data_IF_865163147954
#
_entry.id   IF_865163147954
#
_cell.length_a   1.000
_cell.length_b   1.000
_cell.length_c   1.000
_cell.angle_alpha   90.00
_cell.angle_beta   90.00
_cell.angle_gamma   90.00
#
_symmetry.space_group_name_H-M   'P 1'
#
loop_
_entity.id
_entity.type
_entity.pdbx_description
1 polymer ?
#
# COMPACT_ATOMS: atom_id res chain seq x y z
N UNK A 1 54.69 8.63 4.17
CA UNK A 1 54.32 7.45 4.96
C UNK A 1 53.12 6.81 4.32
N UNK A 2 52.99 5.91 3.17
CA UNK A 2 51.44 5.22 2.61
C UNK A 2 51.09 4.61 3.66
N UNK A 3 49.31 4.91 3.61
CA UNK A 3 48.59 3.89 4.51
C UNK A 3 48.18 3.46 3.48
N UNK A 4 48.77 1.73 3.38
CA UNK A 4 48.53 0.82 1.91
C UNK A 4 48.31 -0.72 2.97
N UNK A 5 47.88 -0.45 4.46
CA UNK A 5 47.83 -2.07 4.80
C UNK A 5 46.43 -2.54 5.95
N UNK A 6 45.39 -2.12 5.53
CA UNK A 6 43.57 -2.99 5.62
C UNK A 6 43.26 -3.31 4.55
N UNK A 7 43.52 -3.78 3.21
CA UNK A 7 42.84 -4.42 2.31
C UNK A 7 42.84 -5.71 2.10
N UNK A 8 43.57 -6.43 2.64
CA UNK A 8 43.78 -7.97 2.64
C UNK A 8 42.96 -8.92 3.22
N UNK A 9 42.71 -8.49 4.23
CA UNK A 9 41.74 -9.54 5.27
C UNK A 9 40.02 -9.74 4.74
N UNK A 10 39.51 -8.80 3.98
CA UNK A 10 38.34 -9.01 3.52
C UNK A 10 37.80 -10.02 2.35
N UNK A 11 38.66 -9.94 1.40
CA UNK A 11 38.58 -10.82 0.18
C UNK A 11 38.67 -12.10 0.54
N UNK A 12 38.60 -12.85 1.51
CA UNK A 12 38.90 -14.37 1.64
C UNK A 12 37.09 -14.65 1.90
N UNK A 13 36.27 -14.50 1.61
CA UNK A 13 35.00 -15.31 1.67
C UNK A 13 33.91 -15.09 1.04
N UNK A 14 34.49 -14.45 -0.02
CA UNK A 14 33.63 -14.51 -1.34
C UNK A 14 34.37 -14.12 -2.77
N UNK A 15 34.42 -15.82 -2.86
CA UNK A 15 34.73 -16.50 -4.03
C UNK A 15 34.19 -17.65 -4.12
N UNK A 16 32.92 -18.06 -5.16
CA UNK A 16 32.10 -18.92 -5.99
C UNK A 16 33.48 -19.64 -6.62
N UNK A 17 33.57 -21.28 -6.39
CA UNK A 17 34.52 -22.33 -6.72
C UNK A 17 33.71 -22.59 -7.79
N UNK A 18 34.72 -23.20 -8.97
CA UNK A 18 33.76 -23.51 -10.56
C UNK A 18 34.03 -25.17 -10.06
N UNK A 19 32.65 -25.41 -10.50
CA UNK A 19 32.37 -27.15 -11.01
C UNK A 19 32.94 -28.33 -10.44
N UNK A 20 32.61 -29.19 -10.20
CA UNK A 20 32.33 -30.35 -10.25
C UNK A 20 31.08 -31.69 -9.94
N UNK A 21 30.50 -32.09 -11.35
CA UNK A 21 29.72 -32.37 -11.59
C UNK A 21 28.90 -33.65 -10.25
N UNK A 22 27.85 -33.47 -10.44
CA UNK A 22 26.97 -34.42 -9.91
C UNK A 22 25.19 -34.30 -10.18
N UNK A 23 24.88 -35.39 -11.02
CA UNK A 23 23.23 -34.93 -11.39
C UNK A 23 22.24 -34.89 -11.38
N UNK A 24 21.91 -34.45 -12.17
CA UNK A 24 20.22 -34.57 -12.51
C UNK A 24 18.92 -34.45 -11.43
N UNK A 25 18.54 -33.06 -11.25
CA UNK A 25 16.36 -33.28 -11.76
C UNK A 25 16.21 -32.08 -12.26
N UNK A 26 15.75 -32.66 -13.49
CA UNK A 26 14.69 -31.69 -14.43
C UNK A 26 13.67 -30.62 -13.48
N UNK A 27 14.13 -29.36 -14.01
CA UNK A 27 12.63 -28.77 -14.07
C UNK A 27 12.18 -27.78 -15.12
N UNK A 28 11.44 -28.83 -15.93
CA UNK A 28 11.23 -28.67 -17.37
C UNK A 28 10.07 -27.07 -17.72
N UNK A 29 10.84 -26.08 -17.79
CA UNK A 29 10.19 -25.14 -18.39
C UNK A 29 9.67 -25.30 -20.13
N UNK A 30 8.11 -25.78 -20.43
CA UNK A 30 7.90 -25.75 -21.51
C UNK A 30 7.65 -24.94 -22.35
N UNK A 31 8.61 -24.60 -23.76
CA UNK A 31 8.58 -23.97 -24.14
C UNK A 31 7.46 -24.45 -25.71
N UNK A 32 6.79 -23.66 -25.92
CA UNK A 32 6.15 -24.24 -27.09
C UNK A 32 6.18 -23.29 -27.85
N UNK A 33 6.57 -23.44 -29.35
CA UNK A 33 7.24 -22.86 -30.14
C UNK A 33 6.25 -22.93 -31.20
N UNK A 34 5.36 -22.63 -32.28
CA UNK A 34 4.80 -22.62 -33.15
C UNK A 34 4.77 -21.47 -34.10
N UNK A 35 5.17 -21.90 -35.76
CA UNK A 35 5.85 -20.63 -36.46
C UNK A 35 4.71 -20.40 -37.56
N UNK A 36 4.40 -19.45 -37.33
CA UNK A 36 3.72 -18.91 -38.67
C UNK A 36 3.53 -17.17 -38.58
N UNK A 37 4.67 -16.69 -39.93
CA UNK A 37 5.12 -15.06 -40.23
C UNK A 37 3.77 -14.46 -40.39
N UNK A 38 3.58 -13.16 -39.58
CA UNK A 38 3.55 -11.61 -40.55
C UNK A 38 3.01 -10.71 -39.06
N UNK A 39 3.59 -9.70 -39.84
CA UNK A 39 3.36 -8.24 -39.21
C UNK A 39 4.39 -7.87 -37.59
N UNK A 40 5.65 -7.16 -37.54
CA UNK A 40 5.99 -6.71 -36.38
C UNK A 40 5.33 -6.11 -35.19
N UNK A 41 4.59 -6.71 -34.42
CA UNK A 41 4.33 -6.29 -32.86
C UNK A 41 5.54 -7.31 -32.36
N UNK A 42 6.33 -7.32 -31.81
CA UNK A 42 7.10 -8.40 -30.61
C UNK A 42 5.91 -8.79 -29.55
N UNK A 43 5.31 -9.83 -30.05
CA UNK A 43 4.44 -10.26 -29.12
C UNK A 43 5.29 -11.31 -27.89
N UNK A 44 5.70 -10.57 -27.44
CA UNK A 44 6.55 -11.43 -25.72
C UNK A 44 5.82 -12.49 -25.40
N UNK A 45 6.44 -13.19 -25.35
CA UNK A 45 5.45 -14.18 -23.85
C UNK A 45 4.95 -14.04 -22.50
N UNK A 46 3.74 -14.33 -22.84
CA UNK A 46 3.04 -14.44 -21.14
C UNK A 46 3.97 -15.04 -20.25
N UNK A 47 4.30 -14.00 -19.37
CA UNK A 47 4.56 -14.92 -18.13
C UNK A 47 3.96 -15.38 -16.85
N UNK A 48 3.68 -16.74 -17.13
CA UNK A 48 2.72 -17.11 -16.08
C UNK A 48 3.43 -18.22 -14.43
N UNK A 49 3.54 -17.59 -13.79
CA UNK A 49 4.20 -18.26 -12.44
C UNK A 49 3.24 -19.30 -11.74
N UNK A 50 3.64 -20.55 -11.42
CA UNK A 50 3.09 -21.40 -11.02
C UNK A 50 2.33 -21.98 -9.74
N UNK A 51 3.11 -20.65 -9.03
CA UNK A 51 2.86 -20.47 -7.28
C UNK A 51 2.42 -19.08 -7.45
N UNK A 52 1.82 -18.19 -7.97
CA UNK A 52 1.04 -17.16 -7.85
C UNK A 52 -0.30 -17.12 -7.66
N UNK A 53 -0.60 -15.68 -6.65
CA UNK A 53 -1.79 -15.51 -6.09
C UNK A 53 -2.75 -15.51 -7.57
N UNK A 54 -3.98 -15.40 -6.91
CA UNK A 54 -4.96 -15.33 -8.67
C UNK A 54 -5.47 -13.97 -8.53
N UNK A 55 -6.25 -13.53 -9.17
CA UNK A 55 -6.47 -12.14 -9.78
C UNK A 55 -7.02 -11.56 -8.36
N UNK A 56 -8.01 -12.44 -8.07
CA UNK A 56 -9.47 -11.58 -6.74
C UNK A 56 -8.53 -11.81 -5.41
N UNK A 57 -8.08 -12.85 -5.11
CA UNK A 57 -6.66 -12.88 -3.89
C UNK A 57 -5.89 -11.81 -3.91
N UNK A 58 -5.51 -11.26 -5.20
CA UNK A 58 -4.91 -10.11 -5.08
C UNK A 58 -5.40 -9.07 -4.95
N UNK A 59 -6.04 -8.54 -5.70
CA UNK A 59 -7.28 -7.27 -5.49
C UNK A 59 -7.75 -7.48 -3.73
N UNK A 60 -8.35 -8.45 -3.40
CA UNK A 60 -8.75 -8.40 -2.17
C UNK A 60 -7.28 -8.05 -1.11
N UNK A 61 -6.13 -8.04 -1.28
CA UNK A 61 -5.07 -8.28 -0.41
C UNK A 61 -4.24 -6.72 -0.61
N UNK A 62 -4.62 -6.29 -2.01
CA UNK A 62 -4.59 -4.63 -2.41
C UNK A 62 -5.72 -3.70 -1.72
N UNK A 63 -6.90 -4.16 -2.19
CA UNK A 63 -7.95 -3.41 -1.10
C UNK A 63 -7.77 -3.22 0.44
N UNK A 64 -7.39 -4.67 1.04
CA UNK A 64 -6.77 -4.31 2.22
C UNK A 64 -5.83 -3.69 2.81
N UNK A 65 -4.74 -3.37 2.06
CA UNK A 65 -3.69 -2.90 2.47
C UNK A 65 -3.54 -1.20 2.30
N UNK A 66 -5.18 -0.91 1.09
CA UNK A 66 -5.04 0.75 0.65
C UNK A 66 -6.24 0.92 2.02
N UNK A 67 -7.37 0.46 2.69
CA UNK A 67 -8.04 0.31 3.20
C UNK A 67 -7.99 0.57 4.69
N UNK A 68 -7.12 1.59 4.82
CA UNK A 68 -6.36 1.52 6.11
C UNK A 68 -7.17 2.73 7.56
N UNK A 69 -6.66 3.06 8.84
CA UNK A 69 -7.08 4.13 9.36
C UNK A 69 -7.00 5.30 8.88
N UNK A 70 -6.47 5.46 7.60
CA UNK A 70 -6.30 7.12 6.78
C UNK A 70 -8.15 7.32 5.92
N UNK A 71 -8.78 5.41 5.44
CA UNK A 71 -10.21 6.02 5.24
C UNK A 71 -10.89 6.35 6.16
N UNK A 72 -10.65 5.87 7.94
CA UNK A 72 -11.83 6.63 8.49
C UNK A 72 -11.60 7.99 8.82
N UNK A 73 -10.44 8.38 8.76
CA UNK A 73 -10.04 10.07 8.85
C UNK A 73 -10.42 11.25 7.88
N UNK A 74 -10.92 10.71 6.71
CA UNK A 74 -11.30 11.36 5.42
C UNK A 74 -12.40 12.44 5.56
N UNK A 75 -13.57 12.32 6.62
CA UNK A 75 -14.49 13.30 7.18
C UNK A 75 -13.97 14.34 7.37
N UNK A 76 -12.86 14.44 8.36
CA UNK A 76 -11.73 15.31 8.72
C UNK A 76 -11.27 16.22 7.18
N UNK A 77 -11.16 15.91 6.46
CA UNK A 77 -10.40 16.64 5.70
C UNK A 77 -11.59 16.79 4.79
N UNK A 78 -13.50 16.42 4.85
CA UNK A 78 -14.31 16.96 4.09
C UNK A 78 -14.68 18.35 4.82
N UNK A 79 -14.09 18.14 5.72
CA UNK A 79 -14.39 19.29 6.83
C UNK A 79 -13.43 20.55 6.82
N UNK A 80 -12.42 20.01 6.35
CA UNK A 80 -11.27 21.32 6.17
C UNK A 80 -11.15 21.69 5.05
N UNK A 81 -11.68 21.02 4.00
CA UNK A 81 -12.00 21.33 2.60
C UNK A 81 -13.31 22.11 2.11
N UNK A 82 -13.88 21.78 2.56
CA UNK A 82 -15.62 21.52 2.04
C UNK A 82 -15.96 20.48 1.26
N UNK A 83 -17.53 20.60 1.64
CA UNK A 83 -18.04 19.12 0.79
C UNK A 83 -17.75 18.73 -0.20
N UNK A 84 -17.99 19.62 -1.24
CA UNK A 84 -17.89 19.53 -2.81
C UNK A 84 -16.53 19.79 -2.92
N UNK A 85 -15.95 20.43 -2.21
CA UNK A 85 -14.40 20.37 -2.47
C UNK A 85 -13.63 19.22 -2.33
N UNK A 86 -13.79 18.79 -1.30
CA UNK A 86 -13.56 17.48 -0.50
C UNK A 86 -13.68 16.32 -1.70
N UNK A 87 -14.78 16.03 -1.94
CA UNK A 87 -15.76 15.38 -2.72
C UNK A 87 -14.94 15.36 -4.05
N UNK A 88 -14.20 16.02 -4.26
CA UNK A 88 -13.64 16.50 -5.89
C UNK A 88 -12.12 16.12 -6.04
N UNK A 89 -11.53 16.59 -4.76
CA UNK A 89 -10.03 16.27 -4.55
C UNK A 89 -10.17 14.59 -4.64
N UNK A 90 -10.74 14.16 -3.85
CA UNK A 90 -10.64 12.72 -3.23
C UNK A 90 -11.06 11.71 -4.74
N UNK A 91 -12.03 12.12 -5.52
CA UNK A 91 -11.45 11.62 -7.05
C UNK A 91 -10.14 11.74 -7.98
N UNK A 92 -9.58 13.16 -7.95
CA UNK A 92 -8.20 14.09 -8.26
C UNK A 92 -7.57 13.16 -7.93
N UNK A 93 -7.38 12.95 -6.31
CA UNK A 93 -5.80 12.41 -6.08
C UNK A 93 -5.98 10.54 -6.27
N UNK A 94 -7.18 10.52 -6.29
CA UNK A 94 -7.31 8.87 -6.73
C UNK A 94 -6.78 8.98 -7.98
N UNK A 95 -7.52 9.23 -9.37
CA UNK A 95 -6.74 9.39 -10.76
C UNK A 95 -5.62 9.31 -10.65
N UNK A 96 -4.64 10.56 -10.29
CA UNK A 96 -3.61 10.98 -10.05
C UNK A 96 -3.06 9.63 -9.71
N UNK A 97 -2.92 9.02 -8.35
CA UNK A 97 -2.30 8.24 -7.98
C UNK A 97 -2.49 6.87 -8.43
N UNK A 98 -3.82 6.52 -9.16
CA UNK A 98 -3.66 5.14 -9.92
C UNK A 98 -2.62 5.25 -11.39
N UNK A 99 -2.40 6.80 -11.90
CA UNK A 99 -1.79 7.09 -12.98
C UNK A 99 -0.48 6.58 -12.50
N UNK A 100 -0.44 7.21 -11.23
CA UNK A 100 1.18 6.92 -10.97
C UNK A 100 1.59 5.51 -10.63
N UNK A 101 1.01 4.72 -10.19
CA UNK A 101 0.71 3.37 -10.09
C UNK A 101 1.19 2.89 -11.07
N UNK A 102 0.07 2.88 -11.90
CA UNK A 102 0.19 2.04 -13.33
C UNK A 102 1.28 2.65 -13.98
N UNK A 103 2.28 3.83 -13.88
CA UNK A 103 3.36 3.56 -14.46
C UNK A 103 4.27 3.20 -14.18
N UNK A 104 4.69 2.99 -12.35
CA UNK A 104 5.46 2.53 -11.92
C UNK A 104 5.70 0.66 -12.20
N UNK A 105 4.34 0.69 -12.67
CA UNK A 105 4.51 -1.13 -12.49
C UNK A 105 4.49 -1.41 -14.29
N UNK A 106 4.11 -0.52 -15.02
CA UNK A 106 4.62 -0.28 -16.48
C UNK A 106 5.92 -0.57 -16.51
N UNK A 107 6.92 0.28 -16.20
CA UNK A 107 8.01 0.43 -15.59
C UNK A 107 8.98 -0.77 -15.29
N UNK A 108 8.70 -1.12 -14.43
CA UNK A 108 8.79 -2.37 -13.44
C UNK A 108 8.71 -3.27 -14.72
N UNK A 109 7.76 -3.92 -15.34
CA UNK A 109 7.68 -4.79 -16.22
C UNK A 109 8.23 -4.77 -17.44
N UNK A 110 8.45 -3.71 -17.74
CA UNK A 110 9.44 -3.13 -19.11
C UNK A 110 10.78 -3.98 -18.86
N UNK A 111 11.49 -3.31 -17.38
CA UNK A 111 12.99 -3.36 -16.83
C UNK A 111 13.18 -4.88 -16.52
N UNK A 112 12.14 -5.44 -15.89
CA UNK A 112 11.90 -6.84 -15.92
C UNK A 112 12.65 -7.74 -16.83
N UNK A 113 11.80 -7.48 -17.89
CA UNK A 113 11.53 -8.16 -19.27
C UNK A 113 13.20 -7.88 -19.58
N UNK A 114 13.26 -6.62 -19.99
CA UNK A 114 15.20 -6.16 -20.68
C UNK A 114 16.34 -7.02 -19.84
N UNK A 115 16.04 -7.50 -18.20
CA UNK A 115 16.91 -8.10 -17.74
C UNK A 115 16.60 -9.77 -17.55
N UNK A 116 15.82 -10.32 -18.02
CA UNK A 116 15.62 -11.57 -18.42
C UNK A 116 14.47 -12.03 -17.33
N UNK A 117 13.12 -11.46 -16.90
CA UNK A 117 12.55 -11.74 -16.19
C UNK A 117 12.80 -11.54 -14.75
N UNK A 118 13.63 -11.01 -14.25
CA UNK A 118 14.15 -10.71 -12.62
C UNK A 118 13.13 -9.83 -11.92
N UNK A 119 12.91 -10.55 -10.92
CA UNK A 119 11.93 -9.96 -10.07
C UNK A 119 12.59 -8.08 -9.15
N UNK A 120 11.67 -7.41 -9.37
CA UNK A 120 12.47 -6.03 -8.98
C UNK A 120 11.67 -5.03 -8.12
N UNK A 121 12.11 -5.00 -7.01
CA UNK A 121 12.05 -4.25 -5.86
C UNK A 121 11.94 -2.43 -6.22
N UNK A 122 11.61 -1.82 -5.90
CA UNK A 122 11.79 -0.51 -5.79
C UNK A 122 12.87 0.45 -6.23
N UNK A 123 14.14 0.14 -5.36
CA UNK A 123 15.61 0.29 -5.24
C UNK A 123 16.08 -0.21 -6.72
N UNK A 124 15.50 -1.30 -6.95
CA UNK A 124 15.88 -1.85 -8.07
C UNK A 124 15.88 -1.71 -9.88
N UNK A 125 14.45 -1.15 -9.39
CA UNK A 125 13.27 -0.48 -10.84
C UNK A 125 13.88 0.93 -10.99
N UNK A 126 14.35 1.53 -9.75
CA UNK A 126 15.56 2.75 -10.29
C UNK A 126 16.55 2.81 -10.39
N UNK A 127 17.56 1.62 -10.17
CA UNK A 127 18.79 1.53 -10.21
C UNK A 127 18.49 1.56 -12.07
N UNK A 128 17.76 0.28 -12.67
CA UNK A 128 17.87 -0.36 -13.61
C UNK A 128 17.24 0.96 -14.90
N UNK A 129 16.85 1.96 -13.93
CA UNK A 129 15.91 2.77 -14.83
C UNK A 129 16.72 3.74 -14.78
N UNK A 130 17.99 4.18 -13.88
CA UNK A 130 18.76 5.44 -14.66
C UNK A 130 20.16 4.80 -14.90
N UNK A 131 20.10 3.40 -14.88
CA UNK A 131 21.62 2.47 -15.85
C UNK A 131 20.76 2.57 -17.01
N UNK A 132 20.08 2.71 -17.80
CA UNK A 132 18.87 2.41 -18.73
C UNK A 132 18.78 3.90 -19.41
N UNK A 133 19.06 4.91 -18.93
CA UNK A 133 18.52 6.26 -18.87
C UNK A 133 19.97 7.23 -19.68
N UNK A 134 19.92 8.02 -19.00
CA UNK A 134 20.61 9.44 -19.86
C UNK A 134 21.82 9.43 -19.48
N UNK A 135 23.29 9.41 -20.12
CA UNK A 135 24.38 9.58 -19.86
C UNK A 135 24.94 10.10 -18.65
N UNK A 136 24.36 11.09 -18.12
CA UNK A 136 24.64 12.14 -16.73
C UNK A 136 24.00 11.12 -15.72
N UNK A 137 23.09 10.52 -15.67
CA UNK A 137 22.37 9.61 -14.68
C UNK A 137 22.67 8.59 -15.03
N UNK A 138 23.35 7.77 -15.60
CA UNK A 138 23.96 6.44 -15.05
C UNK A 138 25.31 6.41 -13.89
N UNK A 139 26.46 7.51 -13.78
CA UNK A 139 27.30 7.30 -12.89
C UNK A 139 25.90 6.94 -11.15
N UNK A 140 24.80 7.93 -11.68
CA UNK A 140 24.28 8.36 -9.88
C UNK A 140 23.46 6.75 -9.48
N UNK A 141 23.23 5.97 -10.71
CA UNK A 141 22.46 4.59 -10.00
C UNK A 141 21.99 3.84 -8.72
N UNK A 142 23.37 4.23 -8.04
CA UNK A 142 23.91 3.33 -6.60
C UNK A 142 23.02 4.31 -6.01
N UNK A 143 23.47 5.59 -6.06
CA UNK A 143 22.98 6.59 -4.67
C UNK A 143 20.78 6.68 -5.19
N UNK A 144 20.64 6.52 -6.64
CA UNK A 144 19.27 6.97 -6.26
C UNK A 144 18.49 5.46 -5.82
N UNK A 145 19.15 4.49 -6.25
CA UNK A 145 18.88 3.57 -5.62
C UNK A 145 18.55 3.39 -3.88
N UNK A 146 19.57 3.65 -3.31
CA UNK A 146 19.80 4.37 -1.71
C UNK A 146 18.64 5.14 -1.34
N UNK A 147 18.27 6.36 -2.21
CA UNK A 147 16.90 7.69 -1.84
C UNK A 147 15.99 6.73 -2.10
N UNK A 148 15.86 5.84 -3.09
CA UNK A 148 14.40 5.23 -2.80
C UNK A 148 14.19 4.55 -1.78
N UNK A 149 15.16 3.56 -1.57
CA UNK A 149 14.60 2.94 -0.49
C UNK A 149 14.67 3.13 0.80
N UNK A 150 15.39 4.76 1.14
CA UNK A 150 15.76 5.16 2.18
C UNK A 150 14.21 6.18 2.36
N UNK A 151 13.75 6.87 1.41
CA UNK A 151 12.27 7.07 1.37
C UNK A 151 11.05 6.23 1.47
N UNK A 152 11.28 4.55 1.36
CA UNK A 152 10.43 3.90 1.14
C UNK A 152 10.80 3.91 2.67
N UNK A 153 11.46 3.60 3.54
CA UNK A 153 11.74 2.94 4.77
C UNK A 153 10.83 4.05 5.92
N UNK A 154 11.15 5.54 5.58
CA UNK A 154 10.92 6.47 6.07
C UNK A 154 8.98 6.87 5.93
N UNK A 155 8.67 6.36 4.93
CA UNK A 155 7.25 6.36 4.39
C UNK A 155 6.39 4.93 5.26
N UNK A 156 7.10 3.99 5.64
CA UNK A 156 6.77 2.83 6.23
C UNK A 156 6.63 2.65 7.68
N UNK A 157 7.81 3.75 8.49
CA UNK A 157 7.91 4.20 9.80
C UNK A 157 6.28 4.82 10.15
N UNK A 158 6.40 6.17 9.00
CA UNK A 158 5.21 7.25 9.36
C UNK A 158 4.10 6.28 9.06
N UNK A 159 3.62 5.27 7.80
CA UNK A 159 2.65 4.13 8.14
C UNK A 159 2.57 3.53 9.86
N UNK A 160 3.27 2.76 9.90
CA UNK A 160 3.31 2.02 11.39
C UNK A 160 2.97 2.86 12.56
N UNK A 161 3.45 4.01 12.42
CA UNK A 161 3.00 4.78 13.73
C UNK A 161 1.66 5.66 14.02
N UNK A 162 1.19 5.94 12.54
CA UNK A 162 -0.24 5.90 12.43
C UNK A 162 -1.51 4.66 13.19
N UNK A 163 -1.19 3.49 12.44
CA UNK A 163 -1.61 2.43 12.94
C UNK A 163 -1.68 2.02 14.35
N UNK A 164 -0.31 2.24 15.04
CA UNK A 164 0.02 2.14 16.16
C UNK A 164 -0.89 2.99 17.21
N UNK A 165 -0.78 4.56 16.92
CA UNK A 165 -1.37 5.19 17.60
C UNK A 165 -3.46 4.90 17.36
N UNK A 166 -3.83 4.52 16.13
CA UNK A 166 -4.85 4.23 15.71
C UNK A 166 -5.21 3.14 16.66
N UNK A 167 -4.41 2.02 16.65
CA UNK A 167 -5.04 0.76 17.81
C UNK A 167 -5.05 1.29 19.38
N UNK A 168 -3.93 1.91 19.97
CA UNK A 168 -3.44 3.10 21.31
C UNK A 168 -5.09 3.52 21.32
N UNK A 169 -6.20 4.36 20.60
CA UNK A 169 -7.16 5.02 20.76
C UNK A 169 -8.37 3.87 21.13
N UNK A 170 -8.23 3.12 19.75
CA UNK A 170 -9.45 2.27 19.66
C UNK A 170 -9.59 1.04 21.11
N UNK A 171 -7.51 0.78 21.20
CA UNK A 171 -8.01 -0.08 22.68
C UNK A 171 -8.56 0.73 24.25
N UNK A 172 -8.01 1.96 24.08
CA UNK A 172 -8.10 2.87 25.28
C UNK A 172 -9.91 3.02 25.02
N UNK A 173 -10.87 3.27 24.17
CA UNK A 173 -12.48 3.77 24.06
C UNK A 173 -12.93 2.07 24.23
N UNK A 174 -12.65 1.21 23.99
CA UNK A 174 -12.95 -0.15 24.67
C UNK A 174 -12.86 -0.62 25.91
N UNK A 175 -11.52 -0.28 26.49
CA UNK A 175 -11.26 -0.97 27.48
C UNK A 175 -11.70 0.30 28.54
N UNK A 176 -12.14 1.38 28.54
CA UNK A 176 -13.48 2.46 29.51
C UNK A 176 -14.52 1.98 29.36
N UNK A 177 -14.97 1.90 28.25
CA UNK A 177 -16.56 1.22 28.20
C UNK A 177 -16.33 -0.04 28.88
N UNK A 178 -15.61 -0.87 28.52
CA UNK A 178 -15.83 -2.26 29.52
C UNK A 178 -15.44 -2.85 30.52
N UNK A 179 -14.50 -1.73 31.18
CA UNK A 179 -14.00 -2.03 32.10
C UNK A 179 -13.59 -0.50 32.75
N UNK A 180 -14.15 -0.10 34.36
CA UNK A 180 -13.56 1.10 34.78
C UNK A 180 -12.53 1.47 35.14
N UNK A 181 -11.41 0.93 34.21
CA UNK A 181 -10.16 1.17 35.04
C UNK A 181 -10.21 2.71 33.35
N UNK A 182 -9.66 3.60 34.09
CA UNK A 182 -9.16 4.98 33.39
C UNK A 182 -8.15 5.17 33.70
N UNK A 183 -7.15 5.42 32.72
CA UNK A 183 -5.85 5.18 32.73
C UNK A 183 -5.13 6.58 31.61
N UNK A 184 -4.01 7.07 32.00
CA UNK A 184 -3.60 8.29 30.93
C UNK A 184 -3.48 7.36 29.43
N UNK A 185 -3.58 8.05 28.57
CA UNK A 185 -3.40 7.95 27.07
C UNK A 185 -2.11 6.57 26.95
N UNK A 186 -0.92 7.03 27.76
CA UNK A 186 0.51 6.85 27.44
C UNK A 186 0.06 4.94 27.89
N UNK A 187 -0.28 5.53 28.97
CA UNK A 187 -0.72 3.44 29.63
C UNK A 187 -1.41 2.70 28.61
N UNK A 188 -2.26 3.54 27.70
CA UNK A 188 -2.48 2.65 27.01
C UNK A 188 -2.08 2.12 25.81
N UNK A 189 -1.05 3.09 25.08
CA UNK A 189 0.41 3.14 24.25
C UNK A 189 1.03 2.31 24.89
N UNK A 190 1.67 1.99 26.21
CA UNK A 190 2.54 1.00 26.52
C UNK A 190 1.53 0.07 26.63
N UNK A 191 0.79 -0.47 26.77
CA UNK A 191 -0.27 -2.20 26.92
C UNK A 191 -0.22 -2.37 25.14
N UNK A 192 -0.85 -1.64 24.96
CA UNK A 192 -0.90 -1.84 23.07
C UNK A 192 0.94 -2.17 22.59
N UNK A 193 1.83 -1.79 23.13
CA UNK A 193 3.49 -2.07 22.19
C UNK A 193 3.64 -3.62 22.71
N UNK A 194 3.01 -3.52 24.19
CA UNK A 194 3.30 -5.31 24.60
C UNK A 194 3.00 -6.53 23.25
N UNK A 195 1.62 -6.58 23.15
CA UNK A 195 1.26 -7.54 21.82
C UNK A 195 1.68 -7.08 20.84
N UNK A 196 1.92 -5.89 20.12
CA UNK A 196 2.90 -5.32 19.04
C UNK A 196 4.46 -5.86 18.71
N UNK A 197 4.46 -5.88 19.85
CA UNK A 197 6.55 -6.60 20.15
C UNK A 197 6.30 -8.00 19.99
N UNK A 198 5.21 -8.92 20.61
CA UNK A 198 5.25 -10.07 20.53
C UNK A 198 4.73 -10.94 19.37
N UNK A 199 4.02 -9.74 18.41
CA UNK A 199 3.34 -10.27 16.87
C UNK A 199 5.17 -9.99 16.19
N UNK A 200 5.84 -9.37 15.98
CA UNK A 200 6.97 -9.50 15.57
C UNK A 200 8.24 -10.70 16.28
N UNK A 201 8.08 -11.46 17.05
CA UNK A 201 8.45 -12.82 17.30
C UNK A 201 7.83 -13.86 16.62
N UNK A 202 7.12 -13.91 15.78
CA UNK A 202 6.37 -14.98 14.76
C UNK A 202 6.92 -14.96 14.04
N UNK A 203 8.23 -16.03 13.77
CA UNK A 203 8.74 -16.34 12.68
C UNK A 203 7.93 -17.09 11.57
N UNK A 204 7.23 -17.69 11.75
CA UNK A 204 6.34 -18.31 10.67
C UNK A 204 5.24 -17.07 10.07
N UNK A 205 5.54 -16.94 8.81
CA UNK A 205 4.70 -16.31 7.73
C UNK A 205 3.02 -16.94 7.53
N UNK A 206 3.15 -18.33 7.51
CA UNK A 206 2.09 -19.34 7.36
C UNK A 206 1.11 -18.43 8.91
N UNK A 207 1.29 -18.95 9.68
CA UNK A 207 0.58 -18.40 10.90
C UNK A 207 -0.50 -16.84 10.45
N UNK A 208 0.72 -15.48 9.85
CA UNK A 208 0.76 -14.19 9.69
C UNK A 208 -0.50 -14.37 8.98
N UNK A 209 -0.72 -15.42 7.83
CA UNK A 209 -1.08 -15.53 6.21
C UNK A 209 -2.70 -15.85 6.97
N UNK A 210 -3.19 -16.66 7.56
CA UNK A 210 -4.64 -17.05 7.82
C UNK A 210 -4.84 -15.85 8.98
N UNK A 211 -4.67 -15.65 10.01
CA UNK A 211 -4.79 -14.25 10.60
C UNK A 211 -4.81 -13.16 10.06
N UNK A 212 -4.30 -12.94 8.73
CA UNK A 212 -4.64 -12.05 7.77
C UNK A 212 -6.00 -11.97 6.88
N UNK A 213 -5.78 -13.65 6.60
CA UNK A 213 -7.11 -14.01 6.18
C UNK A 213 -8.91 -13.50 6.37
N UNK A 214 -8.50 -14.00 8.11
CA UNK A 214 -9.88 -13.57 9.10
C UNK A 214 -9.95 -11.87 9.27
N UNK A 215 -8.76 -11.39 9.55
CA UNK A 215 -8.73 -9.38 9.43
C UNK A 215 -9.22 -9.29 8.05
N UNK A 216 -9.26 -9.88 6.57
CA UNK A 216 -9.61 -9.27 5.29
C UNK A 216 -11.15 -9.15 5.87
N UNK A 217 -12.24 -10.70 6.32
CA UNK A 217 -13.28 -10.70 6.61
C UNK A 217 -13.92 -9.61 7.53
N UNK A 218 -13.06 -9.40 8.60
CA UNK A 218 -13.60 -8.71 9.73
C UNK A 218 -13.51 -7.35 9.20
N UNK A 219 -12.81 -6.70 8.17
CA UNK A 219 -12.29 -5.48 7.78
C UNK A 219 -14.24 -5.37 6.71
N UNK A 220 -13.89 -6.00 6.03
CA UNK A 220 -15.29 -5.99 5.08
C UNK A 220 -16.57 -5.79 6.26
N UNK A 221 -16.15 -6.72 7.43
CA UNK A 221 -18.01 -6.80 8.16
C UNK A 221 -17.82 -5.36 8.24
N UNK A 222 -16.26 -4.48 9.28
CA UNK A 222 -16.97 -3.61 10.00
C UNK A 222 -16.72 -2.79 9.03
N UNK A 223 -16.53 -1.67 8.08
CA UNK A 223 -16.92 -1.29 6.67
C UNK A 223 -18.53 -1.39 6.62
N UNK A 224 -18.88 -2.38 5.96
CA UNK A 224 -20.74 -2.72 5.63
C UNK A 224 -21.28 -2.28 7.06
N UNK A 225 -20.74 -2.72 8.55
CA UNK A 225 -21.82 -1.77 9.44
C UNK A 225 -21.57 0.06 9.57
N UNK A 226 -20.14 0.37 9.48
CA UNK A 226 -20.07 1.66 9.44
C UNK A 226 -20.80 2.48 8.48
N UNK A 227 -20.74 1.82 7.25
CA UNK A 227 -21.82 2.23 5.70
C UNK A 227 -23.05 2.58 6.21
N UNK A 228 -23.62 1.31 6.74
CA UNK A 228 -25.28 0.92 6.92
C UNK A 228 -25.61 1.93 8.25
N UNK A 229 -24.54 2.25 9.27
CA UNK A 229 -25.00 3.33 10.03
C UNK A 229 -25.15 5.01 9.62
N UNK A 230 -23.85 5.15 8.91
CA UNK A 230 -23.66 6.29 8.27
C UNK A 230 -24.88 6.62 7.19
N UNK A 231 -25.73 5.66 6.27
CA UNK A 231 -26.38 6.23 5.49
C UNK A 231 -27.76 6.38 6.09
N UNK A 232 -28.47 5.68 7.47
CA UNK A 232 -29.42 5.83 8.27
C UNK A 232 -29.26 6.77 8.85
N UNK A 233 -28.17 7.11 9.47
CA UNK A 233 -27.77 8.79 9.98
C UNK A 233 -29.02 9.82 9.50
N UNK A 234 -29.40 10.86 10.31
CA UNK A 234 -29.66 12.06 9.94
C UNK A 234 -28.37 13.11 9.43
N UNK A 235 -28.80 13.27 8.07
CA UNK A 235 -28.14 14.16 7.61
C UNK A 235 -28.30 15.85 7.47
N UNK A 236 -27.15 16.76 7.72
CA UNK A 236 -27.24 17.92 7.78
C UNK A 236 -26.04 19.24 6.94
N UNK A 237 -26.80 18.42 5.59
CA UNK A 237 -26.03 18.74 4.28
C UNK A 237 -26.26 20.19 3.37
N UNK A 238 -27.36 21.08 4.10
CA UNK A 238 -27.99 22.48 4.10
C UNK A 238 -27.02 23.61 4.57
N UNK A 239 -26.43 23.12 5.98
CA UNK A 239 -25.50 24.02 6.52
C UNK A 239 -23.58 24.22 6.32
N UNK A 240 -23.55 23.08 5.42
CA UNK A 240 -21.99 22.56 5.41
C UNK A 240 -21.90 23.45 4.47
N UNK A 241 -20.38 24.04 4.25
CA UNK A 241 -19.52 25.13 3.45
C UNK A 241 -19.34 24.32 1.85
N UNK A 242 -19.56 24.42 0.92
CA UNK A 242 -19.62 23.76 -0.41
C UNK A 242 -17.66 24.00 -0.56
N UNK A 243 -17.19 25.04 -0.22
CA UNK A 243 -15.38 24.77 -0.54
C UNK A 243 -14.93 26.06 1.09
N UNK A 244 -13.91 25.38 1.46
CA UNK A 244 -13.58 26.38 2.60
C UNK A 244 -12.49 26.95 2.06
N UNK A 245 -11.56 27.53 3.09
CA UNK A 245 -10.51 28.32 3.20
C UNK A 245 -8.98 27.79 2.45
N UNK A 246 -8.29 28.61 1.68
CA UNK A 246 -7.06 27.59 0.52
C UNK A 246 -6.31 27.05 2.23
N UNK A 247 -5.93 27.29 3.26
CA UNK A 247 -5.09 26.76 4.32
C UNK A 247 -5.68 25.08 4.76
N UNK A 248 -7.22 25.31 4.60
CA UNK A 248 -8.01 24.43 5.03
C UNK A 248 -8.26 23.23 3.66
N UNK A 249 -8.18 23.34 2.75
CA UNK A 249 -7.69 22.96 1.19
C UNK A 249 -6.46 22.21 1.24
N UNK A 250 -5.42 22.93 1.50
CA UNK A 250 -4.19 22.40 1.55
C UNK A 250 -3.90 21.38 2.89
N UNK A 251 -4.63 21.36 3.91
CA UNK A 251 -4.58 20.48 4.90
C UNK A 251 -5.36 19.43 4.54
N UNK A 252 -6.61 19.41 3.64
CA UNK A 252 -7.20 18.34 3.41
C UNK A 252 -6.64 17.46 2.40
N UNK A 253 -5.62 18.46 1.18
CA UNK A 253 -4.86 16.79 0.48
C UNK A 253 -3.87 16.58 1.25
N UNK A 254 -3.39 16.97 1.72
CA UNK A 254 -2.33 16.05 3.15
C UNK A 254 -2.85 15.06 3.24
N UNK A 255 -4.37 14.95 4.20
CA UNK A 255 -5.41 13.76 4.73
C UNK A 255 -5.63 13.06 3.53
N UNK A 256 -5.58 13.55 2.67
CA UNK A 256 -6.35 12.38 1.16
C UNK A 256 -5.53 11.81 0.73
N UNK A 257 -4.16 12.74 0.36
CA UNK A 257 -3.18 12.14 0.10
C UNK A 257 -2.61 10.62 0.38
N UNK A 258 -2.62 11.04 2.31
CA UNK A 258 -2.20 10.05 3.34
C UNK A 258 -3.46 8.84 2.99
N UNK A 259 -4.46 9.14 3.04
CA UNK A 259 -5.51 7.81 3.11
C UNK A 259 -5.33 6.72 1.74
N UNK A 260 -4.68 8.03 0.70
CA UNK A 260 -4.43 6.93 -1.07
C UNK A 260 -2.83 6.42 -0.80
N UNK A 261 -2.28 6.73 0.61
CA UNK A 261 -1.03 5.66 0.83
C UNK A 261 -0.93 4.26 0.07
N UNK A 262 -0.31 3.38 -0.35
CA UNK A 262 -0.16 2.27 -0.16
C UNK A 262 0.67 1.80 -1.84
N UNK A 263 1.36 2.43 -2.01
CA UNK A 263 2.06 2.82 -3.38
C UNK A 263 3.05 1.60 -3.43
N UNK A 264 4.07 1.17 -2.11
CA UNK A 264 4.92 0.50 -1.30
C UNK A 264 4.31 -1.14 -1.54
N UNK A 265 3.39 -1.63 -1.39
CA UNK A 265 2.58 -2.46 -1.82
C UNK A 265 2.25 -2.93 -3.12
N UNK A 266 2.24 -2.14 -4.26
CA UNK A 266 2.28 -2.40 -5.56
C UNK A 266 3.06 -2.96 -6.24
N UNK A 267 4.45 -3.21 -5.67
CA UNK A 267 5.32 -4.36 -6.72
C UNK A 267 5.48 -5.58 -5.88
N UNK A 268 5.64 -5.71 -4.75
CA UNK A 268 5.45 -6.84 -3.90
C UNK A 268 3.86 -7.97 -4.35
N UNK A 269 3.29 -7.19 -4.64
CA UNK A 269 1.62 -7.73 -5.00
C UNK A 269 2.01 -8.39 -6.50
N UNK A 270 2.37 -7.30 -7.13
CA UNK A 270 2.88 -7.81 -8.93
C UNK A 270 3.93 -8.81 -8.81
N UNK A 271 4.70 -8.84 -8.12
CA UNK A 271 5.85 -9.67 -8.37
C UNK A 271 5.19 -11.36 -7.33
N UNK A 272 3.78 -11.29 -6.76
CA UNK A 272 3.47 -12.50 -6.42
C UNK A 272 2.40 -13.14 -7.34
N UNK A 273 1.92 -11.98 -8.31
CA UNK A 273 0.68 -12.11 -8.91
C UNK A 273 1.11 -13.45 -9.99
N UNK A 274 -0.01 -14.42 -9.96
CA UNK A 274 -0.03 -15.39 -11.14
C UNK A 274 0.33 -14.92 -12.41
N UNK A 275 -0.20 -14.32 -13.06
CA UNK A 275 -0.11 -13.54 -14.10
C UNK A 275 -0.37 -12.35 -14.16
N UNK A 276 1.55 -11.56 -14.22
CA UNK A 276 1.77 -10.28 -14.10
C UNK A 276 1.07 -9.02 -14.70
N UNK A 277 0.50 -9.20 -16.09
CA UNK A 277 -0.11 -8.82 -17.36
C UNK A 277 -1.13 -8.23 -16.96
N UNK A 278 -1.98 -8.84 -15.88
CA UNK A 278 -3.25 -8.85 -14.90
C UNK A 278 -2.82 -7.88 -13.90
N UNK A 279 -2.13 -7.64 -13.84
CA UNK A 279 -1.93 -6.16 -12.23
C UNK A 279 -2.06 -4.76 -13.27
N UNK A 280 -2.04 -4.79 -14.37
CA UNK A 280 -2.24 -3.29 -15.44
C UNK A 280 -3.45 -3.50 -16.17
N UNK A 281 -3.89 -2.74 -16.35
CA UNK A 281 -5.09 -2.23 -17.79
C UNK A 281 -6.31 -1.97 -17.36
N UNK A 282 -7.38 -1.83 -17.91
CA UNK A 282 -8.43 -1.14 -17.46
C UNK A 282 -9.34 -1.51 -16.33
N UNK A 283 -9.46 -2.78 -16.46
CA UNK A 283 -10.14 -4.06 -15.57
C UNK A 283 -8.47 -5.09 -14.92
N UNK A 284 -7.54 -4.04 -14.98
CA UNK A 284 -6.22 -4.99 -14.22
C UNK A 284 -6.17 -4.76 -12.75
N UNK A 285 -6.13 -5.21 -11.92
CA UNK A 285 -5.90 -5.12 -10.39
C UNK A 285 -6.00 -3.91 -10.20
N UNK A 286 -4.86 -2.99 -10.71
CA UNK A 286 -4.59 -2.39 -9.82
C UNK A 286 -5.34 -0.74 -10.00
N UNK A 287 -6.58 -0.63 -11.67
CA UNK A 287 -7.26 0.00 -11.50
C UNK A 287 -8.20 -0.31 -10.83
N UNK A 288 -8.93 -1.75 -10.88
CA UNK A 288 -10.14 -2.40 -10.01
C UNK A 288 -9.93 -1.92 -8.93
N UNK A 289 -8.95 -2.05 -8.34
CA UNK A 289 -8.77 -1.63 -6.88
C UNK A 289 -8.66 -0.35 -6.48
N UNK A 290 -8.20 0.77 -7.44
CA UNK A 290 -7.80 2.11 -7.33
C UNK A 290 -9.40 2.64 -7.10
N UNK A 291 -10.42 1.83 -8.36
CA UNK A 291 -11.57 2.94 -8.42
C UNK A 291 -12.59 2.36 -7.57
N UNK A 292 -12.30 1.22 -6.94
CA UNK A 292 -13.41 0.54 -5.61
C UNK A 292 -12.67 1.37 -4.40
N UNK A 293 -11.52 1.73 -3.97
CA UNK A 293 -10.88 2.48 -2.86
C UNK A 293 -11.63 4.02 -2.93
N UNK A 294 -11.29 4.68 -4.20
CA UNK A 294 -11.92 6.07 -4.44
C UNK A 294 -13.13 5.81 -3.88
N UNK A 295 -13.84 5.09 -4.09
CA UNK A 295 -15.62 5.09 -4.02
C UNK A 295 -15.71 4.92 -2.37
N UNK A 296 -15.11 4.27 -2.29
CA UNK A 296 -15.30 4.05 -0.37
C UNK A 296 -14.72 5.22 0.05
N UNK A 297 -13.80 5.55 -0.19
CA UNK A 297 -13.29 6.86 0.09
C UNK A 297 -13.88 8.17 0.31
N UNK A 298 -14.99 8.68 -1.36
CA UNK A 298 -15.56 9.24 -1.75
C UNK A 298 -17.26 8.95 -0.36
N UNK A 299 -17.31 7.82 -0.11
CA UNK A 299 -18.73 7.30 0.39
C UNK A 299 -18.50 8.07 1.77
N UNK A 300 -17.06 7.29 2.46
CA UNK A 300 -16.72 7.88 3.51
C UNK A 300 -16.58 8.70 4.24
N UNK A 301 -15.90 9.63 3.82
CA UNK A 301 -15.09 11.24 3.27
C UNK A 301 -17.08 12.08 3.37
N UNK A 302 -17.71 11.93 2.64
CA UNK A 302 -18.85 12.53 2.49
C UNK A 302 -20.18 12.34 3.41
N UNK A 303 -20.17 11.01 3.53
CA UNK A 303 -21.98 10.45 4.45
C UNK A 303 -21.14 11.00 5.58
N UNK A 304 -19.93 10.45 6.44
CA UNK A 304 -19.41 10.85 7.64
C UNK A 304 -19.05 12.45 7.83
N UNK A 305 -18.81 13.50 6.63
CA UNK A 305 -19.43 14.55 6.74
C UNK A 305 -20.21 15.23 6.88
N UNK A 306 -21.33 14.98 6.33
CA UNK A 306 -22.81 14.76 6.50
C UNK A 306 -23.73 14.70 7.61
N UNK A 307 -23.22 13.73 8.33
CA UNK A 307 -23.92 13.08 9.17
C UNK A 307 -22.90 14.20 10.62
N UNK A 308 -21.94 13.83 10.65
CA UNK A 308 -21.31 15.01 11.82
C UNK A 308 -20.86 16.04 11.82
N UNK A 309 -20.93 16.48 10.33
CA UNK A 309 -20.49 18.02 10.33
C UNK A 309 -19.59 18.81 10.84
N UNK A 310 -19.39 19.31 11.87
CA UNK A 310 -18.21 20.38 12.43
C UNK A 310 -17.79 19.62 13.94
N UNK A 311 -18.87 18.35 14.25
CA UNK A 311 -18.15 17.04 15.13
C UNK A 311 -17.43 16.18 14.84
N UNK A 312 -16.99 16.29 13.59
CA UNK A 312 -16.57 15.08 13.32
C UNK A 312 -14.90 15.17 14.46
N UNK A 313 -14.83 13.29 14.83
CA UNK A 313 -13.42 13.88 15.26
C UNK A 313 -12.90 13.08 14.60
N UNK A 314 -11.18 12.78 14.79
CA UNK A 314 -10.42 12.33 14.35
C UNK A 314 -9.96 10.71 13.47
N UNK A 315 -11.23 10.25 13.56
CA UNK A 315 -11.55 9.13 12.78
C UNK A 315 -13.04 8.73 13.11
N UNK A 316 -13.94 8.13 11.98
CA UNK A 316 -15.29 8.44 11.97
C UNK A 316 -15.77 7.46 12.94
N UNK A 317 -15.32 6.07 13.39
CA UNK A 317 -15.24 5.12 14.49
C UNK A 317 -15.30 6.21 15.66
N UNK A 318 -14.84 6.90 15.97
CA UNK A 318 -14.86 7.53 17.35
C UNK A 318 -16.04 8.63 17.95
N UNK A 319 -16.13 8.74 16.16
CA UNK A 319 -18.37 9.50 16.50
C UNK A 319 -19.53 8.34 16.81
N UNK A 320 -19.00 7.00 16.34
CA UNK A 320 -20.12 6.42 16.71
C UNK A 320 -20.59 6.43 18.02
N UNK A 321 -21.39 5.98 18.06
CA UNK A 321 -22.52 6.14 19.67
C UNK A 321 -22.23 4.86 20.62
N UNK A 322 -21.97 4.98 21.48
CA UNK A 322 -21.20 3.68 22.51
C UNK A 322 -22.59 2.92 22.61
N UNK A 323 -23.76 2.95 22.08
CA UNK A 323 -25.29 2.48 22.38
C UNK A 323 -25.93 2.02 21.09
N UNK A 324 -26.09 1.11 20.94
CA UNK A 324 -26.81 0.71 19.80
C UNK A 324 -28.28 0.28 20.05
#
# INVERSE_FOLDING_TARGET
MPVSTISADVEKYWRPSDATSEAATSSSTTISTSTSESDDEISLPSITRKKGLSYLMTLLNFLKGMIGPGCLSLPVAFKQSGLWCGFSLVFIFGFLNNYCMLQLVHCSQYLSRKKGDAHLDYGNVAYEACENSFKWLRPYKHIVRIIVNTTIIALQVGICSVFYVFVGVHTRELMEYYTSFQASTTIYFIIVAIPMILINFIRTLKGIGYCSAVGNVLMIISLGFIFQYLIRAEHVMSELPWISDFNGILTACGSILYSFEGQAMVLPMENKLKNPKNMIGPFGVLSTGMSLVSVVYAACGFFGYITYGNSVEGSITLNLPNSV
#
